data_IF_881169371028
#
_entry.id   IF_881169371028
#
_cell.length_a   1.000
_cell.length_b   1.000
_cell.length_c   1.000
_cell.angle_alpha   90.00
_cell.angle_beta   90.00
_cell.angle_gamma   90.00
#
_symmetry.space_group_name_H-M   'P 1'
#
loop_
_entity.id
_entity.type
_entity.pdbx_description
1 polymer ?
#
# COMPACT_ATOMS: atom_id res chain seq x y z
N UNK A 1 -44.58 -17.08 -25.30
CA UNK A 1 -43.90 -16.46 -25.24
C UNK A 1 -43.20 -16.73 -23.92
N UNK A 2 -41.95 -17.29 -24.17
CA UNK A 2 -41.12 -17.78 -22.97
C UNK A 2 -40.19 -16.50 -22.10
N UNK A 3 -40.70 -16.18 -21.12
CA UNK A 3 -40.28 -15.27 -20.76
C UNK A 3 -38.65 -15.50 -20.36
N UNK A 4 -37.55 -14.94 -20.91
CA UNK A 4 -36.61 -14.86 -20.67
C UNK A 4 -35.91 -14.55 -18.98
N UNK A 5 -35.86 -15.30 -18.51
CA UNK A 5 -35.24 -15.21 -16.61
C UNK A 5 -33.75 -14.26 -16.98
N UNK A 6 -33.78 -13.01 -16.93
CA UNK A 6 -33.02 -12.10 -16.92
C UNK A 6 -31.69 -12.74 -15.81
N UNK A 7 -30.60 -13.39 -16.69
CA UNK A 7 -29.36 -13.42 -16.23
C UNK A 7 -28.77 -12.63 -15.22
N UNK A 8 -29.32 -11.89 -14.19
CA UNK A 8 -28.25 -11.01 -13.37
C UNK A 8 -27.20 -12.20 -12.93
N UNK A 9 -26.22 -10.86 -13.63
CA UNK A 9 -24.58 -11.76 -12.94
C UNK A 9 -23.83 -11.28 -11.86
N UNK A 10 -24.09 -12.43 -11.41
CA UNK A 10 -23.74 -12.31 -9.42
C UNK A 10 -21.61 -11.16 -9.70
N UNK A 11 -22.16 -10.69 -9.10
CA UNK A 11 -21.08 -9.41 -9.18
C UNK A 11 -20.32 -10.28 -7.91
N UNK A 12 -19.05 -10.35 -8.36
CA UNK A 12 -18.38 -10.71 -7.44
C UNK A 12 -17.40 -9.59 -6.99
N UNK A 13 -16.81 -10.04 -5.81
CA UNK A 13 -15.51 -9.32 -5.07
C UNK A 13 -14.62 -8.59 -6.34
N UNK A 14 -13.76 -9.24 -7.10
CA UNK A 14 -12.78 -9.07 -8.37
C UNK A 14 -13.78 -8.11 -9.60
N UNK A 15 -14.69 -7.99 -9.34
CA UNK A 15 -15.95 -7.05 -10.83
C UNK A 15 -15.60 -5.63 -9.59
N UNK A 16 -15.58 -5.26 -8.38
CA UNK A 16 -15.43 -3.95 -7.76
C UNK A 16 -14.15 -3.42 -7.83
N UNK A 17 -14.04 -2.19 -7.97
CA UNK A 17 -13.36 -1.23 -8.23
C UNK A 17 -11.91 -1.50 -6.98
N UNK A 18 -10.92 -1.33 -6.58
CA UNK A 18 -10.12 -0.88 -5.25
C UNK A 18 -9.85 0.27 -5.07
N UNK A 19 -8.81 0.50 -4.13
CA UNK A 19 -8.22 1.96 -3.36
C UNK A 19 -6.79 1.64 -2.83
N UNK A 20 -6.07 2.50 -3.17
CA UNK A 20 -4.72 2.64 -2.43
C UNK A 20 -4.95 3.42 -0.93
N UNK A 21 -4.35 2.89 -0.22
CA UNK A 21 -4.84 3.34 1.13
C UNK A 21 -3.57 3.28 1.48
N UNK A 22 -2.72 5.00 2.29
CA UNK A 22 -2.03 5.57 2.44
C UNK A 22 -2.09 5.42 4.24
N UNK A 23 -1.06 4.84 4.62
CA UNK A 23 -1.06 4.50 6.32
C UNK A 23 0.15 5.64 6.45
N UNK A 24 -0.16 6.77 7.31
CA UNK A 24 0.81 7.63 7.91
C UNK A 24 1.51 7.21 8.70
N UNK A 25 2.73 6.88 8.72
CA UNK A 25 3.33 6.37 9.59
C UNK A 25 2.80 5.38 10.93
N UNK A 26 1.81 4.61 10.55
CA UNK A 26 1.13 3.62 10.99
C UNK A 26 0.30 4.22 12.03
N UNK A 27 0.18 5.21 11.86
CA UNK A 27 -0.74 5.72 13.23
C UNK A 27 -2.38 5.59 13.18
N UNK A 28 -2.16 4.05 13.13
CA UNK A 28 -3.97 3.93 13.06
C UNK A 28 -4.15 2.49 14.03
N UNK A 29 -5.23 2.88 14.99
CA UNK A 29 -5.76 1.78 15.79
C UNK A 29 -6.62 0.99 15.08
N UNK A 30 -6.96 -0.43 15.43
CA UNK A 30 -7.99 -1.47 15.16
C UNK A 30 -9.17 -0.51 14.72
N UNK A 31 -9.71 0.24 15.82
CA UNK A 31 -11.17 0.60 15.39
C UNK A 31 -11.05 1.86 14.33
N UNK A 32 -10.07 2.31 14.14
CA UNK A 32 -10.30 3.16 12.61
C UNK A 32 -10.12 2.40 11.47
N UNK A 33 -8.91 1.05 11.74
CA UNK A 33 -8.93 0.34 10.33
C UNK A 33 -10.00 -0.49 10.40
N UNK A 34 -10.82 -0.98 11.04
CA UNK A 34 -12.39 -1.32 10.84
C UNK A 34 -13.25 -0.79 10.42
N UNK A 35 -13.30 0.82 10.85
CA UNK A 35 -14.37 1.89 10.60
C UNK A 35 -13.93 2.08 8.96
N UNK A 36 -12.68 2.56 8.55
CA UNK A 36 -12.09 2.78 7.32
C UNK A 36 -12.64 1.70 6.02
N UNK A 37 -12.11 0.07 6.71
CA UNK A 37 -12.68 -0.88 5.98
C UNK A 37 -14.13 -1.20 5.88
N UNK A 38 -14.81 -0.28 6.82
CA UNK A 38 -16.43 -0.39 6.75
C UNK A 38 -17.01 -0.02 5.72
N UNK A 39 -16.63 1.43 5.78
CA UNK A 39 -16.57 2.69 4.73
C UNK A 39 -16.17 2.51 3.28
N UNK A 40 -15.18 1.60 2.95
CA UNK A 40 -14.24 1.39 1.63
C UNK A 40 -15.70 0.29 1.17
N UNK A 41 -16.10 -0.71 1.61
CA UNK A 41 -17.21 -1.71 1.52
C UNK A 41 -18.12 -1.02 1.20
N UNK A 42 -18.98 -0.25 1.93
CA UNK A 42 -19.99 0.20 1.62
C UNK A 42 -20.56 1.39 0.72
N UNK A 43 -19.14 2.04 0.31
CA UNK A 43 -18.91 2.66 -1.03
C UNK A 43 -18.85 1.83 -2.41
N UNK A 44 -18.58 0.75 -2.08
CA UNK A 44 -18.48 -0.44 -3.03
C UNK A 44 -17.10 -0.66 -3.83
N UNK A 45 -16.28 -0.71 -2.88
CA UNK A 45 -14.89 -1.07 -3.18
C UNK A 45 -15.11 -2.49 -3.48
N UNK A 46 -14.09 -3.25 -3.90
CA UNK A 46 -13.71 -5.04 -3.63
C UNK A 46 -12.48 -4.87 -2.66
N UNK A 47 -11.52 -4.15 -2.44
CA UNK A 47 -10.43 -4.24 -1.70
C UNK A 47 -9.76 -2.80 -1.98
N UNK A 48 -8.56 -3.18 -0.62
CA UNK A 48 -7.25 -2.16 -0.69
C UNK A 48 -6.09 -2.06 -1.10
N UNK A 49 -5.57 -1.46 -1.46
CA UNK A 49 -3.80 -1.49 -1.66
C UNK A 49 -3.12 -0.47 -0.55
N UNK A 50 -2.92 -1.51 0.55
CA UNK A 50 -1.89 -0.84 1.89
C UNK A 50 -0.67 -0.59 1.28
N UNK A 51 -0.21 0.79 1.38
CA UNK A 51 0.92 1.80 1.23
C UNK A 51 0.90 2.48 2.33
N UNK A 52 2.53 2.19 3.26
CA UNK A 52 2.92 2.42 4.66
C UNK A 52 3.90 3.14 3.96
N UNK A 53 3.47 4.80 4.48
CA UNK A 53 4.28 6.41 4.48
C UNK A 53 4.85 6.48 5.48
N UNK A 54 5.63 7.79 5.21
CA UNK A 54 6.37 8.71 6.49
C UNK A 54 5.09 9.22 7.45
N UNK A 55 5.20 9.60 8.72
CA UNK A 55 4.15 9.76 9.67
C UNK A 55 3.97 11.50 9.02
N UNK A 56 2.26 11.67 9.76
CA UNK A 56 1.80 13.10 8.87
C UNK A 56 2.64 13.99 10.52
N UNK A 57 2.74 14.78 10.19
CA UNK A 57 3.33 16.05 10.63
C UNK A 57 2.35 16.62 12.15
N UNK A 58 2.53 16.03 13.37
CA UNK A 58 2.09 16.38 14.81
C UNK A 58 1.43 15.33 15.00
N UNK A 59 1.68 13.74 14.64
CA UNK A 59 1.50 12.93 14.96
C UNK A 59 2.25 11.60 15.15
N UNK A 60 3.75 12.77 15.32
CA UNK A 60 4.84 11.60 15.85
C UNK A 60 4.62 10.60 16.68
N UNK A 61 4.02 10.65 17.58
CA UNK A 61 3.61 10.24 19.30
C UNK A 61 3.02 8.93 18.92
N UNK A 62 1.91 8.90 17.54
CA UNK A 62 1.37 7.57 17.40
C UNK A 62 2.00 6.90 16.12
N UNK A 63 3.82 7.30 16.00
CA UNK A 63 4.16 6.35 14.97
C UNK A 63 4.54 5.01 15.23
N UNK A 64 3.91 4.11 14.22
CA UNK A 64 4.34 2.55 14.42
C UNK A 64 5.37 2.16 13.20
N UNK A 65 7.14 1.91 13.77
CA UNK A 65 7.69 1.35 12.85
C UNK A 65 7.32 -0.38 12.08
N UNK A 66 7.66 0.46 10.47
CA UNK A 66 6.87 -0.31 9.43
C UNK A 66 7.71 -1.66 10.11
N UNK A 67 6.91 -2.76 10.04
CA UNK A 67 7.00 -4.12 10.38
C UNK A 67 8.01 -4.38 11.93
N UNK A 68 7.49 -3.71 12.40
CA UNK A 68 7.54 -3.80 13.88
C UNK A 68 6.44 -4.75 14.35
N UNK A 69 6.49 -5.21 15.58
CA UNK A 69 5.29 -6.43 16.23
C UNK A 69 4.17 -5.66 15.93
N UNK A 70 4.05 -4.82 16.56
CA UNK A 70 2.59 -3.68 16.43
C UNK A 70 2.11 -3.29 15.04
N UNK A 71 2.55 -2.89 14.17
CA UNK A 71 2.61 -2.62 12.53
C UNK A 71 2.17 -4.13 12.14
N UNK A 72 2.67 -5.40 12.33
CA UNK A 72 2.15 -6.72 11.77
C UNK A 72 1.32 -7.01 12.45
N UNK A 73 1.00 -6.49 14.00
CA UNK A 73 -1.23 -6.74 14.76
C UNK A 73 -1.69 -5.74 13.93
N UNK A 74 -1.64 -5.13 13.57
CA UNK A 74 -2.41 -3.26 12.82
C UNK A 74 -2.71 -4.59 11.65
N UNK A 75 -1.59 -5.27 10.63
CA UNK A 75 -1.80 -5.23 9.37
C UNK A 75 -2.65 -6.68 9.40
N UNK A 76 -2.45 -7.34 10.51
CA UNK A 76 -3.22 -8.92 10.50
C UNK A 76 -4.79 -8.48 11.03
N UNK A 77 -5.00 -7.35 12.18
CA UNK A 77 -6.10 -6.84 12.01
C UNK A 77 -6.80 -6.51 10.42
N UNK A 78 -6.40 -5.85 9.89
CA UNK A 78 -6.49 -5.28 8.38
C UNK A 78 -7.12 -6.82 7.53
N UNK A 79 -5.91 -7.63 7.41
CA UNK A 79 -6.23 -8.64 7.18
C UNK A 79 -7.64 -9.70 7.29
N UNK A 80 -8.26 -9.55 8.50
CA UNK A 80 -9.29 -9.95 9.30
C UNK A 80 -10.53 -9.47 8.89
N UNK A 81 -10.36 -8.33 9.22
CA UNK A 81 -11.99 -7.27 8.44
C UNK A 81 -11.96 -7.09 7.32
N UNK A 82 -11.17 -7.51 6.66
CA UNK A 82 -10.73 -7.19 5.18
C UNK A 82 -11.71 -9.21 4.19
N UNK A 83 -11.25 -9.95 5.25
CA UNK A 83 -11.97 -11.12 4.91
C UNK A 83 -13.13 -11.37 5.30
N UNK A 84 -13.58 -10.66 6.58
CA UNK A 84 -15.01 -10.40 7.01
C UNK A 84 -16.23 -9.65 6.36
N UNK A 85 -15.33 -8.64 5.66
CA UNK A 85 -16.15 -7.93 4.67
C UNK A 85 -16.15 -8.56 3.16
N UNK A 86 -16.10 -9.59 2.85
CA UNK A 86 -15.80 -9.76 1.30
C UNK A 86 -14.38 -8.86 0.51
N UNK A 87 -13.50 -8.30 1.09
CA UNK A 87 -12.67 -7.39 0.54
C UNK A 87 -11.31 -8.21 0.29
N UNK A 88 -10.70 -7.71 -0.63
CA UNK A 88 -9.56 -7.78 -0.70
C UNK A 88 -8.03 -6.74 -0.26
N UNK A 89 -6.32 -7.00 -0.03
CA UNK A 89 -6.19 -6.54 0.59
C UNK A 89 -5.20 -6.97 -0.07
N UNK A 90 -4.07 -5.64 -0.47
CA UNK A 90 -2.56 -5.69 -1.19
C UNK A 90 -1.86 -5.07 -0.44
N UNK A 91 -0.14 -5.54 -0.63
CA UNK A 91 0.80 -4.73 0.16
C UNK A 91 1.59 -4.35 -0.75
N UNK A 92 1.90 -3.02 -0.97
CA UNK A 92 3.32 -2.15 -1.86
C UNK A 92 4.37 -3.30 -1.33
N UNK A 93 5.58 -3.43 -2.52
CA UNK A 93 6.65 -3.54 -1.95
C UNK A 93 7.38 -2.95 -1.41
N UNK A 94 7.36 -2.50 0.31
CA UNK A 94 8.57 -1.89 1.11
C UNK A 94 7.19 -0.63 1.33
N UNK A 95 8.01 0.79 1.91
CA UNK A 95 7.51 1.84 2.08
C UNK A 95 7.77 3.27 1.47
N UNK A 96 6.71 3.16 0.30
CA UNK A 96 6.44 4.16 -0.30
C UNK A 96 7.27 3.79 -1.29
N UNK A 97 8.04 5.05 -1.82
CA UNK A 97 8.88 5.32 -2.82
C UNK A 97 10.03 5.98 -2.32
N UNK A 98 11.23 5.73 -2.87
CA UNK A 98 11.57 4.50 -3.44
C UNK A 98 12.01 3.30 -2.69
N UNK A 99 11.39 1.98 -3.45
CA UNK A 99 11.94 1.19 -2.67
C UNK A 99 13.57 0.61 -2.40
N UNK A 100 12.98 -0.33 -1.13
CA UNK A 100 14.60 -0.20 -0.60
C UNK A 100 14.18 -0.92 0.83
N UNK A 101 15.13 -0.77 2.14
CA UNK A 101 15.43 -1.39 3.27
C UNK A 101 16.34 -1.28 4.07
N UNK A 102 16.88 -1.13 5.53
CA UNK A 102 18.01 -1.33 5.68
C UNK A 102 18.50 -2.38 5.47
N UNK A 103 18.38 -3.45 5.23
CA UNK A 103 18.98 -4.55 4.55
C UNK A 103 19.35 -4.75 3.31
N UNK A 104 19.25 -3.62 2.57
CA UNK A 104 19.89 -3.54 1.25
C UNK A 104 21.36 -2.89 1.07
N UNK A 105 22.26 -3.56 0.51
CA UNK A 105 23.39 -2.91 1.04
C UNK A 105 23.79 -1.51 -0.32
N UNK A 106 24.94 -1.24 -0.31
CA UNK A 106 25.59 -0.32 -0.87
C UNK A 106 25.84 -1.15 -2.42
N UNK A 107 26.15 -2.54 -2.60
CA UNK A 107 26.39 -2.90 -3.76
C UNK A 107 25.33 -3.25 -4.39
N UNK A 108 24.17 -3.53 -3.97
CA UNK A 108 22.90 -3.46 -4.07
C UNK A 108 21.88 -3.24 -4.51
N UNK A 109 22.24 -1.37 -4.11
CA UNK A 109 21.88 -0.10 -4.67
C UNK A 109 21.82 0.30 -5.55
N UNK A 110 20.98 1.20 -5.71
CA UNK A 110 20.64 2.05 -7.00
C UNK A 110 21.99 2.80 -7.41
N UNK A 111 23.10 2.57 -8.52
CA UNK A 111 24.03 3.04 -8.94
C UNK A 111 23.65 3.94 -9.96
N UNK A 112 24.62 5.00 -10.10
CA UNK A 112 24.63 6.13 -11.21
C UNK A 112 26.06 6.05 -11.75
N UNK A 113 26.17 6.22 -13.25
CA UNK A 113 27.92 6.64 -13.78
C UNK A 113 27.58 7.96 -14.39
N UNK A 114 28.55 8.89 -14.23
CA UNK A 114 28.78 10.18 -14.52
C UNK A 114 30.29 9.24 -15.30
N UNK A 115 29.86 10.15 -16.76
CA UNK A 115 31.18 10.28 -17.79
C UNK A 115 31.03 11.77 -18.24
N UNK A 116 32.60 12.25 -18.32
CA UNK A 116 32.83 13.80 -18.98
C UNK A 116 33.71 13.25 -19.60
N UNK A 117 34.28 13.70 -21.44
CA UNK A 117 35.11 13.79 -21.84
C UNK A 117 35.84 15.30 -22.33
N UNK A 118 36.78 15.83 -21.47
CA UNK A 118 37.24 16.65 -21.22
C UNK A 118 38.41 16.64 -22.82
N UNK A 119 38.22 18.11 -23.34
CA UNK A 119 39.22 18.49 -24.72
C UNK A 119 40.60 18.28 -24.13
N UNK A 120 41.21 17.75 -25.28
CA UNK A 120 43.09 17.70 -24.69
C UNK A 120 43.70 18.95 -25.57
N UNK A 121 43.84 20.02 -25.35
CA UNK A 121 43.81 21.28 -25.43
C UNK A 121 45.88 20.98 -26.07
N UNK A 122 45.87 20.95 -27.56
CA UNK A 122 47.25 20.96 -28.10
C UNK A 122 47.72 22.24 -28.29
N UNK A 123 48.29 22.95 -27.39
CA UNK A 123 49.09 24.24 -27.40
C UNK A 123 50.61 23.80 -28.78
N UNK A 124 50.23 24.33 -29.61
CA UNK A 124 51.24 24.60 -30.57
C UNK A 124 52.75 25.69 -30.30
#
# INVERSE_FOLDING_TARGET
MTQESSRESTLTRTHKPWTRWWWMGGALTNAEITLSLERFHDAGFGGVEVSPIYGARGYEDRAVAFLSPEWMALFAHTLREAEQLDMGVDLIAGTGWPFGGPWVSDADSASHLWMETLPTSVTS
#
